data_IF_116885462237
#
_entry.id   IF_116885462237
#
_cell.length_a   1.000
_cell.length_b   1.000
_cell.length_c   1.000
_cell.angle_alpha   90.00
_cell.angle_beta   90.00
_cell.angle_gamma   90.00
#
_symmetry.space_group_name_H-M   'P 1'
#
loop_
_entity.id
_entity.type
_entity.pdbx_description
1 polymer ?
#
# COMPACT_ATOMS: atom_id res chain seq x y z
N UNK A 1 2.07 -5.38 15.74
CA UNK A 1 2.04 -5.70 14.36
C UNK A 1 0.26 -5.86 13.94
N UNK A 2 -0.85 -4.89 13.22
CA UNK A 2 -1.70 -4.71 13.08
C UNK A 2 -2.00 -4.52 11.20
N UNK A 3 -2.28 -5.49 10.49
CA UNK A 3 -2.48 -5.28 8.88
C UNK A 3 -3.83 -4.43 9.25
N UNK A 4 -3.60 -3.57 8.55
CA UNK A 4 -4.58 -2.45 8.42
C UNK A 4 -5.55 -3.10 7.29
N UNK A 5 -4.82 -3.03 5.92
CA UNK A 5 -5.62 -3.33 4.89
C UNK A 5 -4.82 -4.22 3.51
N UNK A 6 -5.79 -4.68 2.60
CA UNK A 6 -5.02 -5.73 1.88
C UNK A 6 -5.72 -5.93 0.49
N UNK A 7 -5.58 -6.14 -0.66
CA UNK A 7 -6.28 -6.07 -1.52
C UNK A 7 -5.47 -7.24 -2.20
N UNK A 8 -6.35 -8.94 -2.84
CA UNK A 8 -5.25 -9.91 -3.64
C UNK A 8 -6.00 -9.72 -5.17
N UNK A 9 -5.11 -9.82 -5.76
CA UNK A 9 -5.33 -9.98 -7.70
C UNK A 9 -6.53 -10.95 -7.70
N UNK A 10 -7.28 -10.43 -8.54
CA UNK A 10 -8.18 -11.69 -8.96
C UNK A 10 -7.86 -13.10 -9.57
N UNK A 11 -6.23 -12.97 -10.39
CA UNK A 11 -5.66 -13.99 -10.68
C UNK A 11 -5.15 -14.77 -9.67
N UNK A 12 -5.38 -13.80 -8.40
CA UNK A 12 -4.72 -14.97 -6.68
C UNK A 12 -3.07 -14.95 -6.76
N UNK A 13 -2.33 -14.60 -7.71
CA UNK A 13 -0.79 -14.14 -7.61
C UNK A 13 -0.18 -13.52 -7.01
N UNK A 14 -0.61 -11.99 -6.53
CA UNK A 14 -0.35 -10.90 -6.33
C UNK A 14 -1.39 -10.04 -5.27
N UNK A 15 -0.57 -9.68 -4.36
CA UNK A 15 -1.07 -8.66 -3.14
C UNK A 15 -0.93 -7.90 -3.05
N UNK A 16 -1.51 -6.36 -2.87
CA UNK A 16 -0.91 -5.25 -2.16
C UNK A 16 -1.47 -5.34 -0.38
N UNK A 17 -0.49 -4.87 0.13
CA UNK A 17 -0.78 -5.19 1.86
C UNK A 17 -0.07 -3.98 2.39
N UNK A 18 -0.96 -3.11 3.22
CA UNK A 18 -0.57 -2.18 3.88
C UNK A 18 -0.47 -2.38 5.62
N UNK A 19 0.98 -2.24 6.40
CA UNK A 19 1.18 -2.95 7.18
C UNK A 19 1.59 -1.38 8.31
N UNK A 20 0.80 -0.80 9.63
CA UNK A 20 1.78 -0.25 10.35
C UNK A 20 2.21 -0.88 11.36
N UNK A 21 3.68 -0.78 11.84
CA UNK A 21 3.92 -1.48 12.58
C UNK A 21 4.23 -0.35 13.91
N UNK A 22 3.24 -0.34 15.00
CA UNK A 22 3.70 0.06 16.35
C UNK A 22 4.76 -0.30 17.17
N UNK A 23 5.71 -0.95 16.54
CA UNK A 23 6.85 -1.79 17.56
C UNK A 23 7.18 -1.02 18.54
N UNK A 24 6.68 -1.41 19.63
CA UNK A 24 7.27 -1.13 21.43
C UNK A 24 6.58 0.27 21.60
N UNK A 25 6.71 1.31 21.46
CA UNK A 25 6.83 2.50 21.10
C UNK A 25 6.55 3.29 19.98
N UNK A 26 5.41 4.04 20.35
CA UNK A 26 4.60 5.01 19.33
C UNK A 26 5.75 5.89 18.26
N UNK A 27 6.25 6.32 19.08
CA UNK A 27 7.53 7.37 18.24
C UNK A 27 8.34 6.25 17.32
N UNK A 28 8.59 5.20 17.53
CA UNK A 28 9.04 4.20 16.15
C UNK A 28 8.32 3.44 15.18
N UNK A 29 6.69 3.16 15.46
CA UNK A 29 5.64 3.09 14.81
C UNK A 29 6.55 3.35 13.19
N UNK A 30 5.98 2.54 12.48
CA UNK A 30 6.71 2.58 10.82
C UNK A 30 5.48 1.99 10.16
N UNK A 31 5.01 2.80 9.29
CA UNK A 31 4.00 2.16 7.91
C UNK A 31 4.77 1.76 6.73
N UNK A 32 4.28 0.48 6.31
CA UNK A 32 5.08 0.04 4.80
C UNK A 32 3.57 0.30 3.76
N UNK A 33 3.93 -0.03 2.78
CA UNK A 33 3.13 -0.43 1.64
C UNK A 33 3.81 -1.39 0.84
N UNK A 34 3.44 -2.19 0.95
CA UNK A 34 4.00 -4.08 0.39
C UNK A 34 3.31 -4.40 -0.81
N UNK A 35 4.12 -5.09 -1.78
CA UNK A 35 3.46 -5.65 -2.74
C UNK A 35 3.83 -7.26 -2.64
N UNK A 36 3.47 -8.30 -3.00
CA UNK A 36 3.55 -9.57 -1.76
C UNK A 36 3.10 -10.56 -3.51
N UNK A 37 4.00 -11.50 -3.45
CA UNK A 37 2.75 -12.82 -3.98
C UNK A 37 2.42 -13.51 -2.74
N UNK A 38 1.37 -14.14 -3.76
CA UNK A 38 0.47 -15.12 -2.93
C UNK A 38 0.96 -16.41 -3.38
N UNK A 39 1.12 -17.28 -2.32
CA UNK A 39 1.13 -18.89 -2.54
C UNK A 39 -0.01 -19.31 -1.77
N UNK A 40 -0.71 -20.02 -2.49
CA UNK A 40 -1.52 -21.13 -2.13
C UNK A 40 -2.69 -20.46 -1.10
N UNK A 41 -2.92 -19.27 -1.39
CA UNK A 41 -4.02 -18.27 -0.95
C UNK A 41 -3.63 -17.67 -0.07
N UNK A 42 -2.39 -17.57 0.51
CA UNK A 42 -1.76 -17.15 1.43
C UNK A 42 -0.45 -15.69 1.20
N UNK A 43 -0.94 -14.79 1.67
CA UNK A 43 0.45 -14.13 1.30
C UNK A 43 2.19 -14.40 1.44
N UNK A 44 2.26 -14.55 0.38
CA UNK A 44 4.34 -14.51 0.65
C UNK A 44 4.83 -13.71 0.29
N UNK A 45 6.00 -13.87 -0.45
CA UNK A 45 6.97 -13.21 -0.15
C UNK A 45 6.88 -11.90 -0.39
N UNK A 46 7.53 -10.87 0.62
CA UNK A 46 7.24 -9.33 -0.08
C UNK A 46 8.26 -9.12 -1.51
N UNK A 47 7.68 -8.58 -2.46
CA UNK A 47 8.69 -8.50 -3.84
C UNK A 47 8.42 -7.08 -4.21
N UNK A 48 7.54 -6.16 -3.15
CA UNK A 48 8.08 -4.97 -3.48
C UNK A 48 8.00 -3.95 -2.08
N UNK A 49 8.43 -2.94 -1.91
CA UNK A 49 8.30 -1.88 -0.64
C UNK A 49 8.39 -0.42 -1.07
N UNK A 50 7.52 -0.15 -0.06
CA UNK A 50 7.47 1.61 -0.69
C UNK A 50 7.16 2.17 0.94
N UNK A 51 8.04 2.67 1.62
CA UNK A 51 8.25 3.47 2.78
C UNK A 51 6.77 4.66 2.71
N UNK A 52 5.83 4.37 3.58
CA UNK A 52 4.73 5.45 3.71
C UNK A 52 5.25 6.67 5.12
N UNK A 53 5.81 6.38 6.26
CA UNK A 53 5.53 6.97 7.17
C UNK A 53 6.27 6.55 8.16
N UNK A 54 7.10 6.84 9.02
CA UNK A 54 7.24 6.87 10.49
C UNK A 54 6.73 7.82 11.57
N UNK A 55 7.25 6.82 12.81
CA UNK A 55 6.15 7.98 14.27
C UNK A 55 4.68 7.85 14.21
N UNK A 56 4.51 8.29 15.14
CA UNK A 56 3.14 8.00 15.51
C UNK A 56 2.20 8.31 14.65
N UNK A 57 0.99 8.04 14.32
CA UNK A 57 0.06 8.04 12.89
C UNK A 57 -1.48 7.84 13.85
N UNK A 58 -1.93 8.72 13.98
CA UNK A 58 -3.55 9.08 14.25
C UNK A 58 -4.31 8.16 13.00
N UNK A 59 -3.90 6.94 12.43
CA UNK A 59 -4.81 6.75 11.74
C UNK A 59 -5.70 5.57 11.65
N UNK A 60 -6.89 5.34 11.27
CA UNK A 60 -7.37 3.92 11.51
C UNK A 60 -7.71 2.86 10.03
N UNK A 61 -8.17 1.81 10.38
CA UNK A 61 -8.74 0.92 8.64
C UNK A 61 -9.32 1.81 8.38
N UNK A 62 -10.68 2.29 8.03
CA UNK A 62 -11.56 2.99 7.63
C UNK A 62 -10.96 3.74 6.53
N UNK A 63 -9.67 4.90 7.19
CA UNK A 63 -8.81 5.77 6.26
C UNK A 63 -8.34 5.09 5.54
N UNK A 64 -8.19 3.90 5.45
CA UNK A 64 -7.11 3.25 4.75
C UNK A 64 -7.81 2.57 3.24
N UNK A 65 -7.12 2.40 2.26
CA UNK A 65 -7.54 1.30 0.77
C UNK A 65 -6.89 0.99 0.11
N UNK A 66 -6.27 -0.20 0.05
CA UNK A 66 -5.68 -1.05 -1.05
C UNK A 66 -6.51 -1.85 -1.96
N UNK A 67 -6.40 -1.05 -3.06
CA UNK A 67 -7.12 -1.37 -4.18
C UNK A 67 -6.30 -1.71 -5.37
N UNK A 68 -6.73 -2.56 -6.06
CA UNK A 68 -6.05 -3.00 -7.53
C UNK A 68 -6.75 -1.69 -8.73
N UNK A 69 -6.46 -1.30 -10.09
CA UNK A 69 -7.13 -0.23 -10.87
C UNK A 69 -8.01 -1.53 -11.89
N UNK A 70 -8.86 -1.02 -12.80
CA UNK A 70 -9.93 -1.72 -13.15
C UNK A 70 -8.77 -2.65 -14.05
N UNK A 71 -7.72 -2.32 -14.72
CA UNK A 71 -6.62 -3.60 -15.24
C UNK A 71 -6.31 -4.73 -14.42
N UNK A 72 -6.05 -4.56 -13.10
CA UNK A 72 -5.43 -4.78 -12.34
C UNK A 72 -3.57 -5.32 -12.65
N UNK A 73 -3.56 -3.66 -13.22
CA UNK A 73 -1.93 -3.56 -13.66
C UNK A 73 -1.27 -3.19 -12.66
N UNK A 74 -2.08 -1.77 -11.86
CA UNK A 74 -1.52 -1.56 -10.69
C UNK A 74 -2.04 -1.67 -9.40
N UNK A 75 -1.50 -1.93 -8.70
CA UNK A 75 -2.52 -1.80 -6.55
C UNK A 75 -1.67 -0.59 -6.16
N UNK A 76 -2.76 0.16 -5.34
CA UNK A 76 -2.40 1.43 -5.06
C UNK A 76 -3.01 1.64 -3.30
N UNK A 77 -2.21 1.99 -2.51
CA UNK A 77 -2.86 2.45 -1.47
C UNK A 77 -3.40 3.83 -1.56
N UNK A 78 -4.63 4.00 -0.49
CA UNK A 78 -5.45 5.44 -0.60
C UNK A 78 -5.22 5.67 0.97
N UNK A 79 -4.91 6.38 1.17
CA UNK A 79 -4.91 7.30 2.83
C UNK A 79 -6.01 8.48 2.67
N UNK A 80 -6.80 8.60 3.32
CA UNK A 80 -8.68 9.67 3.48
C UNK A 80 -8.89 9.79 1.83
N UNK A 81 -8.92 8.65 1.31
CA UNK A 81 -8.92 8.17 -0.20
C UNK A 81 -8.37 8.96 -1.18
N UNK A 82 -7.14 10.01 -0.90
CA UNK A 82 -5.91 10.05 -1.74
C UNK A 82 -5.25 8.97 -2.12
N UNK A 83 -4.46 9.22 -3.31
CA UNK A 83 -3.77 7.96 -3.83
C UNK A 83 -2.27 8.70 -2.84
N UNK A 84 -2.08 7.67 -2.44
CA UNK A 84 -0.64 7.81 -1.31
C UNK A 84 0.91 6.84 -2.06
N UNK A 85 0.31 5.62 -2.68
CA UNK A 85 1.57 4.99 -3.17
C UNK A 85 0.95 3.80 -3.88
N UNK A 86 1.92 3.55 -5.22
CA UNK A 86 1.13 2.15 -6.00
C UNK A 86 2.74 2.00 -6.48
N UNK A 87 1.98 0.34 -7.00
CA UNK A 87 3.35 -0.61 -7.71
C UNK A 87 2.60 -0.66 -9.08
N UNK A 88 3.03 -0.16 -9.92
CA UNK A 88 2.67 -0.40 -11.28
C UNK A 88 3.54 -2.08 -11.63
N UNK A 89 2.86 -3.10 -12.00
CA UNK A 89 3.06 -4.30 -12.56
C UNK A 89 3.45 -4.53 -13.57
N UNK A 90 3.24 -3.92 -14.53
CA UNK A 90 2.91 -3.85 -16.01
C UNK A 90 4.61 -2.92 -16.44
N UNK A 91 4.94 -1.77 -16.06
CA UNK A 91 6.05 -0.96 -15.94
C UNK A 91 7.00 -1.09 -15.01
N UNK A 92 6.73 -2.28 -13.88
CA UNK A 92 7.58 -2.82 -13.08
C UNK A 92 8.27 -1.51 -12.08
N UNK A 93 7.29 -0.61 -12.25
CA UNK A 93 7.89 0.93 -11.10
C UNK A 93 7.18 0.98 -9.78
N UNK A 94 7.49 2.02 -9.06
CA UNK A 94 6.56 2.09 -8.17
C UNK A 94 6.53 3.41 -7.85
N UNK A 95 5.72 4.06 -7.01
CA UNK A 95 4.79 5.54 -7.19
C UNK A 95 4.83 5.81 -5.55
N UNK A 96 4.78 6.58 -5.21
CA UNK A 96 4.95 7.75 -3.64
C UNK A 96 5.75 7.08 -2.80
N UNK A 97 5.29 7.15 -1.48
CA UNK A 97 5.89 7.18 -0.27
C UNK A 97 6.23 8.27 0.20
N UNK A 98 6.70 8.51 1.59
CA UNK A 98 6.92 9.95 2.17
C UNK A 98 5.51 10.63 3.00
N UNK A 99 4.72 9.98 3.01
CA UNK A 99 3.08 10.75 3.41
C UNK A 99 3.09 11.79 4.42
N UNK A 100 3.03 13.05 4.60
CA UNK A 100 3.29 14.02 5.28
C UNK A 100 3.97 14.72 4.52
N UNK A 101 5.28 15.71 4.96
CA UNK A 101 6.41 17.04 4.04
C UNK A 101 6.42 16.49 2.78
N UNK A 102 5.87 15.79 1.84
CA UNK A 102 6.43 16.23 0.47
C UNK A 102 5.48 14.96 -0.02
N UNK A 103 4.28 14.72 0.14
CA UNK A 103 2.88 14.56 -0.33
C UNK A 103 2.66 15.21 -1.69
N UNK A 104 3.54 15.02 -2.57
CA UNK A 104 3.05 15.28 -4.50
C UNK A 104 1.77 14.42 -4.67
N UNK A 105 0.50 13.91 -4.88
CA UNK A 105 -0.56 13.72 -5.02
C UNK A 105 -0.47 13.38 -6.64
N UNK A 106 0.72 13.50 -7.42
CA UNK A 106 0.49 12.90 -9.03
C UNK A 106 1.08 11.92 -9.17
N UNK A 107 0.09 10.91 -8.44
CA UNK A 107 0.86 9.32 -8.98
C UNK A 107 -0.80 9.12 -9.78
N UNK A 108 -0.01 8.73 -11.21
CA UNK A 108 -0.80 8.14 -12.69
C UNK A 108 -2.02 7.29 -11.66
N UNK A 109 -3.10 7.97 -11.35
CA UNK A 109 -4.01 6.64 -11.48
C UNK A 109 -5.46 6.81 -12.11
N UNK A 110 -5.38 5.66 -12.91
CA UNK A 110 -6.60 5.25 -14.07
C UNK A 110 -8.05 5.35 -13.11
N UNK A 111 -8.33 6.02 -12.41
CA UNK A 111 -9.93 5.83 -12.05
C UNK A 111 -10.39 6.37 -13.04
N UNK A 112 -11.15 5.26 -13.57
CA UNK A 112 -12.40 5.77 -15.21
C UNK A 112 -13.97 5.37 -14.52
N UNK A 113 -14.45 6.60 -13.52
CA UNK A 113 -16.01 6.36 -13.45
C UNK A 113 -16.33 5.56 -12.10
#
# INVERSE_FOLDING_TARGET
MDLFDRAVRTKGDLAGVFEYDEAGDQQNATAYFYLCEMQSKTVGPIIGTIHIRSGAWPITEADITVKWDKGERRVGLFIYGQSAAAFDIEAGTKHGGGYGRDFHADIPWSGSN
#
